data_IF_671088260131
#
_entry.id   IF_671088260131
#
_cell.length_a   1.000
_cell.length_b   1.000
_cell.length_c   1.000
_cell.angle_alpha   90.00
_cell.angle_beta   90.00
_cell.angle_gamma   90.00
#
_symmetry.space_group_name_H-M   'P 1'
#
loop_
_entity.id
_entity.type
_entity.pdbx_description
1 polymer ?
#
# COMPACT_ATOMS: atom_id res chain seq x y z
N UNK A 1 2.75 -8.04 5.37
CA UNK A 1 2.11 -9.83 5.00
C UNK A 1 3.28 -9.85 3.71
N UNK A 2 4.15 -10.67 3.69
CA UNK A 2 5.09 -10.97 2.98
C UNK A 2 4.09 -11.30 1.22
N UNK A 3 4.88 -10.32 0.21
CA UNK A 3 4.13 -10.57 -0.62
C UNK A 3 3.56 -11.98 -1.74
N UNK A 4 2.52 -12.69 -1.74
CA UNK A 4 2.40 -13.92 -1.94
C UNK A 4 3.09 -14.26 -3.60
N UNK A 5 3.70 -15.29 -3.64
CA UNK A 5 4.69 -16.03 -4.36
C UNK A 5 4.69 -15.78 -6.10
N UNK A 6 3.05 -16.44 -6.06
CA UNK A 6 1.93 -17.05 -6.86
C UNK A 6 1.22 -15.67 -7.48
N UNK A 7 1.17 -14.55 -6.84
CA UNK A 7 0.35 -13.46 -7.75
C UNK A 7 1.89 -12.55 -8.22
N UNK A 8 2.29 -12.79 -7.26
CA UNK A 8 4.41 -12.01 -8.05
C UNK A 8 4.51 -12.78 -9.13
N UNK A 9 4.77 -13.91 -9.56
CA UNK A 9 5.37 -14.96 -10.46
C UNK A 9 3.87 -14.34 -11.58
N UNK A 10 2.50 -14.34 -11.67
CA UNK A 10 1.67 -14.24 -12.39
C UNK A 10 1.78 -12.33 -12.93
N UNK A 11 2.30 -11.53 -12.26
CA UNK A 11 2.28 -10.23 -12.31
C UNK A 11 3.67 -10.04 -13.63
N UNK A 12 4.60 -10.80 -12.96
CA UNK A 12 5.78 -10.59 -13.56
C UNK A 12 5.85 -11.26 -15.24
N UNK A 13 5.06 -12.22 -15.45
CA UNK A 13 4.62 -12.64 -16.47
C UNK A 13 3.96 -12.16 -17.46
N UNK A 14 3.19 -11.04 -17.29
CA UNK A 14 2.46 -10.47 -17.80
C UNK A 14 2.94 -8.66 -17.73
N UNK A 15 4.18 -8.63 -17.16
CA UNK A 15 4.95 -7.65 -17.65
C UNK A 15 6.32 -8.01 -18.61
N UNK A 16 6.41 -8.69 -18.32
CA UNK A 16 7.54 -9.18 -19.28
C UNK A 16 6.63 -9.13 -20.76
N UNK A 17 5.55 -9.75 -20.60
CA UNK A 17 4.52 -10.02 -21.81
C UNK A 17 4.50 -8.60 -22.79
N UNK A 18 4.10 -7.51 -21.80
CA UNK A 18 4.10 -6.20 -21.99
C UNK A 18 5.84 -5.53 -22.63
N UNK A 19 6.69 -5.86 -21.49
CA UNK A 19 7.79 -5.16 -22.28
C UNK A 19 9.29 -5.90 -22.92
N UNK A 20 9.34 -6.81 -22.96
CA UNK A 20 9.89 -7.93 -23.79
C UNK A 20 9.16 -8.49 -25.32
N UNK A 21 7.94 -9.10 -25.40
CA UNK A 21 7.35 -9.34 -26.32
C UNK A 21 7.94 -10.99 -26.85
N UNK A 22 8.41 -10.36 -28.23
CA UNK A 22 9.22 -11.52 -28.89
C UNK A 22 10.56 -11.56 -28.38
N UNK A 23 11.08 -10.42 -27.64
CA UNK A 23 12.46 -10.27 -27.66
C UNK A 23 13.21 -9.28 -27.43
N UNK A 24 14.53 -8.77 -26.44
CA UNK A 24 15.27 -8.03 -25.85
C UNK A 24 16.03 -7.72 -27.39
N UNK A 25 15.46 -7.28 -28.42
CA UNK A 25 16.28 -7.02 -29.75
C UNK A 25 18.04 -6.83 -29.61
N UNK A 26 17.51 -5.21 -28.36
CA UNK A 26 19.07 -4.96 -27.96
C UNK A 26 19.99 -5.66 -27.50
N UNK A 27 19.49 -6.69 -27.01
CA UNK A 27 20.29 -7.12 -26.09
C UNK A 27 20.92 -8.29 -27.03
N UNK A 28 20.10 -9.08 -27.52
CA UNK A 28 20.27 -10.12 -28.25
C UNK A 28 21.27 -9.76 -29.51
N UNK A 29 20.93 -8.58 -30.23
CA UNK A 29 22.33 -8.30 -31.57
C UNK A 29 23.50 -7.75 -30.85
N UNK A 30 23.54 -7.51 -29.28
CA UNK A 30 24.98 -6.56 -28.94
C UNK A 30 25.52 -7.23 -28.23
N UNK A 31 25.24 -8.06 -27.42
CA UNK A 31 25.79 -8.73 -26.30
C UNK A 31 25.76 -10.09 -26.81
N UNK A 32 26.86 -10.87 -26.90
CA UNK A 32 27.45 -12.28 -26.67
C UNK A 32 26.21 -12.95 -25.62
N UNK A 33 25.19 -14.24 -26.00
CA UNK A 33 24.80 -14.76 -25.13
C UNK A 33 25.27 -15.31 -23.82
N UNK A 34 26.44 -15.46 -23.59
CA UNK A 34 27.07 -16.36 -22.66
C UNK A 34 27.70 -15.45 -21.79
N UNK A 35 27.49 -13.94 -21.81
CA UNK A 35 28.04 -12.96 -20.71
C UNK A 35 27.54 -13.16 -19.61
N UNK A 36 28.39 -12.85 -18.50
CA UNK A 36 28.68 -12.93 -17.35
C UNK A 36 28.65 -11.68 -16.74
N UNK A 37 27.78 -10.67 -16.07
CA UNK A 37 28.30 -9.61 -15.39
C UNK A 37 27.43 -9.33 -13.86
N UNK A 38 27.98 -8.46 -13.68
CA UNK A 38 27.64 -7.72 -12.46
C UNK A 38 27.06 -6.64 -12.56
N UNK A 39 26.02 -5.80 -11.80
CA UNK A 39 25.44 -4.62 -11.81
C UNK A 39 25.03 -4.32 -10.24
N UNK A 40 25.40 -2.49 -9.89
CA UNK A 40 24.60 -2.44 -8.12
C UNK A 40 23.12 -1.36 -8.71
N UNK A 41 22.49 -1.47 -7.86
CA UNK A 41 21.05 -0.79 -7.92
C UNK A 41 21.50 0.20 -6.53
N UNK A 42 21.65 1.74 -7.52
CA UNK A 42 22.13 3.26 -6.88
C UNK A 42 20.99 3.65 -6.22
N UNK A 43 21.34 4.32 -5.48
CA UNK A 43 20.43 5.05 -5.00
C UNK A 43 20.31 6.27 -5.20
N UNK A 44 19.47 7.39 -5.94
CA UNK A 44 19.57 8.61 -6.49
C UNK A 44 19.03 9.85 -5.70
N UNK A 45 18.09 9.13 -4.66
CA UNK A 45 17.07 9.87 -3.87
C UNK A 45 17.14 10.13 -2.75
N UNK A 46 16.18 10.52 -1.77
CA UNK A 46 16.15 10.15 -0.45
C UNK A 46 14.79 10.30 -0.18
N UNK A 47 14.70 8.83 0.90
CA UNK A 47 13.69 8.60 1.39
C UNK A 47 13.44 7.15 2.42
N UNK A 48 12.46 6.51 1.98
CA UNK A 48 12.59 5.14 2.54
C UNK A 48 12.19 3.96 1.56
N UNK A 49 13.29 2.99 1.70
CA UNK A 49 13.83 2.03 0.32
C UNK A 49 11.91 0.76 0.59
N UNK A 50 11.91 0.55 -0.02
CA UNK A 50 11.03 -0.65 -0.44
C UNK A 50 11.24 -1.21 -1.55
N UNK A 51 10.66 -3.13 -1.55
CA UNK A 51 10.60 -3.29 -2.63
C UNK A 51 12.32 -4.21 -3.14
N UNK A 52 12.75 -4.16 -1.96
CA UNK A 52 14.32 -4.81 -2.12
C UNK A 52 13.68 -6.66 -2.69
N UNK A 53 13.15 -6.69 -1.55
CA UNK A 53 12.46 -8.23 -1.24
C UNK A 53 12.21 -8.56 -2.58
N UNK A 54 10.84 -8.24 -3.15
CA UNK A 54 10.38 -8.20 -4.57
C UNK A 54 10.84 -8.18 -5.61
N UNK A 55 12.52 -7.33 -6.14
CA UNK A 55 12.70 -7.49 -6.92
C UNK A 55 13.88 -8.27 -6.65
N UNK A 56 14.34 -9.04 -5.88
CA UNK A 56 15.29 -10.24 -5.84
C UNK A 56 14.54 -11.30 -6.07
N UNK A 57 13.10 -11.01 -5.96
CA UNK A 57 11.66 -12.16 -6.38
C UNK A 57 12.15 -12.27 -7.69
N UNK A 58 11.76 -10.91 -8.52
CA UNK A 58 11.51 -10.92 -9.83
C UNK A 58 13.19 -11.21 -10.38
N UNK A 59 13.94 -10.85 -10.12
CA UNK A 59 15.30 -11.33 -10.91
C UNK A 59 15.68 -13.19 -10.59
N UNK A 60 15.18 -13.43 -9.43
CA UNK A 60 15.31 -14.91 -9.62
C UNK A 60 13.97 -15.53 -10.44
N UNK A 61 12.50 -15.18 -10.90
CA UNK A 61 11.47 -15.65 -11.55
C UNK A 61 12.05 -15.27 -12.92
N UNK A 62 12.85 -14.40 -13.50
CA UNK A 62 13.05 -14.10 -14.36
C UNK A 62 14.83 -15.39 -15.33
N UNK A 63 15.33 -15.30 -14.09
CA UNK A 63 16.53 -16.52 -14.16
C UNK A 63 16.79 -16.78 -12.46
N UNK A 64 16.73 -17.91 -12.25
CA UNK A 64 17.08 -18.49 -11.23
C UNK A 64 18.59 -18.83 -10.86
N UNK A 65 19.44 -18.65 -12.04
CA UNK A 65 20.59 -18.54 -11.74
C UNK A 65 21.54 -16.92 -11.69
N UNK A 66 21.03 -16.29 -11.84
CA UNK A 66 20.71 -14.71 -10.93
C UNK A 66 21.40 -14.74 -9.67
N UNK A 67 21.89 -14.06 -8.64
CA UNK A 67 22.39 -14.11 -7.58
C UNK A 67 22.20 -12.55 -6.93
N UNK A 68 21.54 -12.47 -6.02
CA UNK A 68 21.40 -10.77 -5.57
C UNK A 68 21.75 -11.21 -4.29
N UNK A 69 23.04 -10.04 -3.69
CA UNK A 69 23.17 -10.15 -2.85
C UNK A 69 22.91 -8.39 -2.07
N UNK A 70 22.04 -8.64 -1.08
CA UNK A 70 21.50 -7.47 -0.56
C UNK A 70 22.15 -6.74 0.73
N UNK A 71 22.18 -5.52 0.51
CA UNK A 71 23.03 -4.29 0.70
C UNK A 71 21.73 -3.77 2.54
N UNK A 72 21.20 -3.32 1.70
CA UNK A 72 19.85 -2.84 2.57
C UNK A 72 18.71 -3.55 2.87
N UNK A 73 18.11 -3.45 3.34
CA UNK A 73 16.55 -4.01 3.25
C UNK A 73 15.78 -3.30 3.38
N UNK A 74 14.41 -3.54 2.69
CA UNK A 74 13.10 -2.84 2.87
C UNK A 74 12.88 -2.01 4.37
N UNK A 75 12.33 -0.99 4.22
CA UNK A 75 11.94 -0.29 5.37
C UNK A 75 13.88 0.66 5.91
N UNK A 76 14.89 0.54 5.17
CA UNK A 76 15.90 1.38 5.37
C UNK A 76 15.65 3.03 4.97
N UNK A 77 16.33 4.04 5.32
CA UNK A 77 16.41 5.46 5.12
C UNK A 77 17.87 5.25 4.45
N UNK A 78 17.58 5.50 3.24
CA UNK A 78 18.29 6.06 2.09
C UNK A 78 18.37 7.29 1.50
N UNK A 79 19.66 7.80 1.05
CA UNK A 79 20.33 8.68 0.33
C UNK A 79 21.20 8.36 -0.90
N UNK A 80 20.93 9.62 -1.62
CA UNK A 80 22.14 9.47 -2.99
C UNK A 80 23.13 8.99 -2.84
N UNK A 81 23.62 8.02 -3.31
CA UNK A 81 24.79 7.25 -3.46
C UNK A 81 24.79 5.93 -2.70
N UNK A 82 23.78 5.90 -1.77
CA UNK A 82 23.55 4.68 -1.36
C UNK A 82 23.42 3.18 -1.88
N UNK A 83 23.33 1.77 -2.01
CA UNK A 83 23.63 0.93 -2.86
C UNK A 83 22.65 -0.14 -2.03
N UNK A 84 21.63 -0.56 -2.84
CA UNK A 84 20.34 -1.09 -2.27
C UNK A 84 21.14 -2.48 -2.39
N UNK A 85 21.19 -3.07 -3.42
CA UNK A 85 21.43 -4.63 -3.71
C UNK A 85 22.96 -4.14 -5.00
N UNK A 86 23.10 -5.90 -5.37
CA UNK A 86 23.97 -6.01 -6.18
C UNK A 86 23.55 -7.37 -7.08
N UNK A 87 23.77 -7.22 -8.24
CA UNK A 87 23.43 -8.58 -8.67
C UNK A 87 24.25 -9.33 -9.92
N UNK A 88 24.49 -10.74 -9.75
CA UNK A 88 25.71 -11.00 -10.50
C UNK A 88 24.82 -12.40 -11.79
N UNK A 89 24.90 -12.67 -12.50
CA UNK A 89 24.88 -13.79 -13.48
C UNK A 89 24.55 -13.16 -15.33
N UNK A 90 24.09 -14.14 -15.81
CA UNK A 90 23.97 -13.92 -17.17
C UNK A 90 23.03 -11.84 -17.34
N UNK A 91 23.95 -11.51 -18.25
CA UNK A 91 23.85 -10.13 -19.03
C UNK A 91 22.56 -10.40 -19.48
N UNK A 92 22.02 -10.41 -20.43
CA UNK A 92 20.58 -10.61 -21.29
C UNK A 92 19.42 -10.28 -19.76
N UNK A 93 19.77 -11.63 -18.64
CA UNK A 93 18.67 -12.05 -17.87
C UNK A 93 18.74 -10.79 -16.69
N UNK A 94 19.87 -9.99 -16.78
CA UNK A 94 20.00 -8.96 -15.64
C UNK A 94 19.13 -7.61 -16.44
N UNK A 95 19.55 -7.20 -17.60
CA UNK A 95 18.82 -6.21 -18.55
C UNK A 95 17.30 -6.91 -18.85
N UNK A 96 17.06 -7.16 -19.22
CA UNK A 96 15.80 -8.42 -18.83
C UNK A 96 14.64 -7.65 -17.69
N UNK A 97 15.34 -7.91 -16.26
CA UNK A 97 14.74 -7.81 -15.36
C UNK A 97 14.90 -6.03 -14.97
N UNK A 98 16.06 -5.55 -15.42
CA UNK A 98 16.24 -4.36 -14.61
C UNK A 98 14.88 -2.91 -14.80
N UNK A 99 14.24 -2.99 -16.04
CA UNK A 99 13.02 -2.27 -16.02
C UNK A 99 11.68 -2.03 -15.09
N UNK A 100 11.34 -3.49 -14.89
CA UNK A 100 10.50 -4.01 -13.96
C UNK A 100 11.25 -4.01 -12.46
N UNK A 101 12.10 -4.28 -12.56
CA UNK A 101 12.89 -4.01 -10.64
C UNK A 101 12.48 -2.77 -10.07
N UNK A 102 13.18 -1.68 -11.12
CA UNK A 102 13.32 -0.38 -10.66
C UNK A 102 12.01 0.20 -11.08
N UNK A 103 10.93 -0.26 -11.97
CA UNK A 103 10.00 0.54 -11.88
C UNK A 103 8.58 -0.12 -10.35
N UNK A 104 9.03 -1.28 -10.07
CA UNK A 104 7.88 -1.87 -8.86
C UNK A 104 9.08 -1.20 -7.32
N UNK A 105 10.20 -0.95 -7.53
CA UNK A 105 11.18 -0.72 -6.21
C UNK A 105 11.31 1.11 -6.58
N UNK A 106 11.09 1.41 -7.63
CA UNK A 106 10.60 3.06 -7.69
C UNK A 106 9.66 3.39 -6.72
N UNK A 107 8.55 2.69 -7.28
CA UNK A 107 6.83 3.14 -6.81
C UNK A 107 6.50 2.60 -5.50
N UNK A 108 6.98 1.52 -5.19
CA UNK A 108 7.37 1.34 -3.39
C UNK A 108 8.06 1.75 -2.46
N UNK A 109 9.01 2.26 -3.28
CA UNK A 109 9.45 3.66 -2.22
C UNK A 109 9.32 4.59 -1.77
N UNK A 110 8.39 5.13 -3.27
CA UNK A 110 7.84 6.73 -3.16
C UNK A 110 6.65 6.46 -1.80
N UNK A 111 6.18 5.02 -2.05
CA UNK A 111 4.83 5.00 -1.34
C UNK A 111 5.38 4.98 0.02
N UNK A 112 6.11 4.11 0.13
CA UNK A 112 7.11 3.89 1.88
C UNK A 112 7.39 5.02 2.57
N UNK A 113 8.08 5.93 1.70
CA UNK A 113 8.63 7.63 2.11
C UNK A 113 7.30 8.26 2.21
N UNK A 114 6.29 8.70 1.48
CA UNK A 114 5.27 9.28 1.58
C UNK A 114 4.59 8.79 3.19
N UNK A 115 4.14 7.35 3.05
CA UNK A 115 3.66 7.01 4.66
C UNK A 115 4.38 7.13 5.09
N UNK A 116 5.86 7.18 5.76
CA UNK A 116 6.88 7.23 6.53
C UNK A 116 6.59 9.01 7.03
N UNK A 117 6.19 9.76 6.17
CA UNK A 117 5.85 11.15 6.41
C UNK A 117 4.60 11.20 7.17
N UNK A 118 3.62 10.52 6.67
CA UNK A 118 2.59 10.69 7.29
C UNK A 118 2.49 10.24 8.83
N UNK A 119 2.98 8.83 8.75
CA UNK A 119 3.55 7.91 10.00
C UNK A 119 3.62 8.67 11.32
N UNK A 120 5.42 9.50 10.76
CA UNK A 120 5.54 10.42 11.84
C UNK A 120 5.06 11.45 12.20
N UNK A 121 3.84 12.08 11.46
CA UNK A 121 3.16 13.09 12.36
C UNK A 121 2.25 12.40 13.16
N UNK A 122 1.67 11.66 13.47
CA UNK A 122 1.54 10.62 14.38
C UNK A 122 1.68 10.09 15.46
N UNK A 123 3.43 10.19 15.78
CA UNK A 123 4.31 10.29 16.75
C UNK A 123 3.81 10.63 18.41
N UNK A 124 3.47 9.84 19.26
CA UNK A 124 2.86 10.16 20.40
C UNK A 124 1.27 10.11 20.42
N UNK A 125 0.78 9.78 19.35
CA UNK A 125 -0.74 9.23 19.52
C UNK A 125 -0.69 7.73 19.38
N UNK A 126 -2.68 7.13 19.74
CA UNK A 126 -2.96 6.33 19.35
C UNK A 126 -3.26 6.05 17.84
N UNK A 127 -3.26 6.62 16.68
CA UNK A 127 -3.94 6.87 15.67
C UNK A 127 -2.45 6.50 14.68
N UNK A 128 -3.41 5.20 13.65
CA UNK A 128 -2.30 5.04 12.68
C UNK A 128 -3.03 5.31 10.92
N UNK A 129 -1.85 5.67 10.28
CA UNK A 129 -2.81 5.70 9.12
C UNK A 129 -2.32 5.17 8.16
N UNK A 130 -3.97 4.78 7.50
CA UNK A 130 -4.43 4.21 6.48
C UNK A 130 -4.40 4.08 5.07
N UNK A 131 -3.82 2.92 4.66
CA UNK A 131 -4.15 3.25 2.92
C UNK A 131 -5.94 3.05 2.78
N UNK A 132 -6.14 3.46 1.20
CA UNK A 132 -7.60 2.78 0.18
C UNK A 132 -7.36 1.82 -0.45
N UNK A 133 -8.65 1.58 -0.76
CA UNK A 133 -8.57 0.99 -2.10
C UNK A 133 -8.41 1.69 -3.70
N UNK A 134 -7.65 2.67 -3.49
CA UNK A 134 -7.07 4.02 -4.78
C UNK A 134 -5.59 3.75 -5.12
N UNK A 135 -5.74 2.26 -5.76
CA UNK A 135 -4.29 1.76 -6.02
C UNK A 135 -4.23 1.80 -7.25
N UNK A 136 -3.00 1.24 -7.85
CA UNK A 136 -3.00 1.60 -9.44
C UNK A 136 -3.78 -0.11 -9.57
N UNK A 137 -4.38 -0.42 -10.77
CA UNK A 137 -5.06 -1.19 -10.69
C UNK A 137 -4.03 -2.89 -10.94
N UNK A 138 -4.43 -3.89 -10.39
CA UNK A 138 -3.02 -4.95 -10.59
C UNK A 138 -2.01 -4.64 -9.47
N UNK A 139 -1.80 -3.71 -9.33
CA UNK A 139 -0.65 -3.49 -8.31
C UNK A 139 -1.06 -3.07 -7.27
N UNK A 140 -2.13 -3.72 -6.31
CA UNK A 140 -2.58 -3.35 -4.98
C UNK A 140 -1.63 -4.38 -3.48
N UNK A 141 -1.50 -5.23 -4.35
CA UNK A 141 -0.56 -6.28 -3.43
C UNK A 141 0.64 -5.46 -3.25
N UNK A 142 1.47 -5.07 -4.26
CA UNK A 142 3.08 -3.94 -3.93
C UNK A 142 2.35 -2.62 -3.09
N UNK A 143 1.37 -2.22 -3.50
CA UNK A 143 1.69 -0.94 -3.00
C UNK A 143 1.13 -0.69 -1.01
N UNK A 144 0.07 -1.54 -1.37
CA UNK A 144 -0.17 -2.05 1.07
C UNK A 144 0.64 -2.41 0.72
N UNK A 145 2.07 -2.87 0.48
CA UNK A 145 2.81 -4.10 1.17
C UNK A 145 3.83 -2.59 1.25
N UNK A 146 3.81 -1.77 0.50
CA UNK A 146 4.97 -0.41 0.94
C UNK A 146 3.91 0.73 2.04
N UNK A 147 2.87 0.87 1.60
CA UNK A 147 2.35 1.18 3.20
C UNK A 147 2.76 1.13 4.19
N UNK A 148 2.99 -0.44 4.45
CA UNK A 148 3.42 -1.56 5.56
C UNK A 148 4.78 -0.46 6.22
N UNK A 149 5.52 -1.02 4.98
CA UNK A 149 7.36 -0.50 5.22
C UNK A 149 7.56 0.64 5.36
N UNK A 150 6.45 1.55 5.21
CA UNK A 150 6.29 2.97 5.51
C UNK A 150 5.96 3.24 6.71
N UNK A 151 5.48 2.76 7.61
CA UNK A 151 5.03 2.34 8.64
C UNK A 151 3.60 2.49 8.65
N UNK A 152 2.93 2.49 8.06
CA UNK A 152 1.19 2.57 7.84
C UNK A 152 0.15 1.38 8.53
N UNK A 153 -0.59 1.64 8.26
CA UNK A 153 -1.42 -0.09 7.78
C UNK A 153 -2.44 -0.18 6.67
N UNK A 154 -2.90 -1.36 6.80
CA UNK A 154 -3.85 -1.61 5.36
C UNK A 154 -5.23 -1.38 6.32
N UNK A 155 -5.99 -0.87 5.33
CA UNK A 155 -7.23 -0.63 5.16
C UNK A 155 -7.85 -2.14 4.17
N UNK A 156 -9.39 -2.35 4.24
CA UNK A 156 -9.73 -3.36 3.43
C UNK A 156 -8.70 -3.63 2.27
N UNK A 157 -8.40 -4.99 1.90
CA UNK A 157 -7.79 -4.97 0.65
C UNK A 157 -9.04 -5.03 -0.77
N UNK A 158 -9.84 -5.52 -0.71
CA UNK A 158 -10.96 -5.56 -1.42
C UNK A 158 -12.45 -5.88 -0.98
N UNK A 159 -13.37 -6.21 -1.86
CA UNK A 159 -14.69 -6.32 -1.48
C UNK A 159 -15.12 -7.55 -0.39
N UNK A 160 -14.46 -8.01 -0.32
CA UNK A 160 -14.53 -9.53 0.15
C UNK A 160 -13.40 -9.52 2.00
N UNK A 161 -12.55 -8.92 1.86
CA UNK A 161 -12.65 -9.03 3.44
C UNK A 161 -12.95 -7.48 4.65
N UNK A 162 -13.39 -7.04 4.38
CA UNK A 162 -14.69 -6.13 5.49
C UNK A 162 -15.70 -5.44 4.08
N UNK A 163 -17.12 -5.69 4.97
CA UNK A 163 -18.01 -4.99 4.46
C UNK A 163 -18.03 -3.67 4.82
N UNK A 164 -17.77 -2.03 4.00
CA UNK A 164 -18.09 -0.93 4.57
C UNK A 164 -19.21 -0.02 3.46
N UNK A 165 -19.94 0.07 4.50
CA UNK A 165 -21.11 0.73 3.84
C UNK A 165 -21.28 1.98 3.94
N UNK A 166 -21.44 2.45 2.62
CA UNK A 166 -20.58 4.15 2.57
C UNK A 166 -22.34 4.78 2.43
N UNK A 167 -22.04 5.97 2.25
CA UNK A 167 -23.12 7.05 2.31
C UNK A 167 -24.13 6.22 0.77
N UNK A 168 -24.00 5.91 -0.36
CA UNK A 168 -24.77 5.97 -1.34
C UNK A 168 -25.27 4.40 -0.77
N UNK A 169 -24.64 3.63 -0.40
CA UNK A 169 -25.26 2.09 0.11
C UNK A 169 -26.30 2.19 1.09
N UNK A 170 -26.12 3.36 2.08
CA UNK A 170 -27.20 3.67 3.41
C UNK A 170 -28.47 4.27 2.53
N UNK A 171 -27.91 5.38 1.54
CA UNK A 171 -29.42 5.98 0.87
C UNK A 171 -29.91 5.29 0.11
N UNK A 172 -29.55 3.74 -0.69
CA UNK A 172 -30.26 2.62 -1.36
C UNK A 172 -30.91 1.65 -0.29
N UNK A 173 -30.35 1.76 1.08
CA UNK A 173 -30.96 0.65 1.75
C UNK A 173 -32.11 1.42 2.43
N UNK A 174 -32.13 2.89 2.28
CA UNK A 174 -33.53 3.44 3.27
C UNK A 174 -33.10 4.05 4.39
N UNK A 175 -31.80 4.02 4.72
CA UNK A 175 -31.06 4.45 6.09
C UNK A 175 -30.21 3.47 6.81
N UNK A 176 -29.80 4.11 8.16
CA UNK A 176 -28.10 3.47 8.67
C UNK A 176 -29.21 1.95 9.09
N UNK A 177 -30.32 2.01 9.70
CA UNK A 177 -30.69 1.01 10.81
C UNK A 177 -30.45 -0.25 9.90
N UNK A 178 -31.16 -0.01 8.27
CA UNK A 178 -31.66 -0.56 7.45
C UNK A 178 -31.06 -1.09 6.41
N UNK A 179 -29.94 -0.67 6.44
CA UNK A 179 -28.08 -1.02 5.93
C UNK A 179 -27.01 -2.14 6.77
N UNK A 180 -27.52 -1.79 8.08
CA UNK A 180 -27.26 -2.59 9.01
C UNK A 180 -27.85 -3.76 9.30
N UNK A 181 -28.87 -3.99 9.38
CA UNK A 181 -29.81 -4.88 10.07
C UNK A 181 -29.25 -5.82 8.24
N UNK A 182 -29.26 -5.03 7.21
CA UNK A 182 -29.54 -5.92 6.13
C UNK A 182 -28.19 -6.82 6.31
N UNK A 183 -26.86 -5.90 6.34
CA UNK A 183 -25.33 -6.61 6.33
C UNK A 183 -25.59 -7.53 7.33
N UNK A 184 -26.04 -7.09 8.28
CA UNK A 184 -25.93 -8.62 9.75
C UNK A 184 -26.46 -9.45 9.29
N UNK A 185 -27.62 -10.02 8.79
CA UNK A 185 -28.14 -10.80 8.15
C UNK A 185 -27.48 -11.51 7.35
N UNK A 186 -26.77 -10.72 6.19
CA UNK A 186 -26.27 -11.12 4.95
C UNK A 186 -24.95 -12.34 5.95
N UNK A 187 -24.25 -11.41 6.54
CA UNK A 187 -23.22 -11.82 7.47
C UNK A 187 -23.58 -13.17 8.04
N UNK A 188 -24.11 -12.79 8.72
CA UNK A 188 -24.63 -14.61 9.56
C UNK A 188 -25.64 -15.69 8.33
N UNK A 189 -26.35 -15.37 7.43
CA UNK A 189 -26.58 -16.47 6.81
C UNK A 189 -25.54 -17.14 5.87
N UNK A 190 -24.38 -16.25 5.70
CA UNK A 190 -23.34 -16.72 5.03
C UNK A 190 -22.08 -17.18 5.55
N UNK A 191 -22.11 -17.60 6.85
CA UNK A 191 -21.33 -17.56 7.70
C UNK A 191 -20.00 -16.85 7.60
N UNK A 192 -19.90 -15.54 7.34
CA UNK A 192 -18.74 -14.60 7.13
C UNK A 192 -18.12 -13.98 8.47
N UNK A 193 -16.92 -14.53 8.81
CA UNK A 193 -16.48 -13.68 9.61
C UNK A 193 -15.65 -12.59 9.43
N UNK A 194 -16.09 -11.60 8.42
CA UNK A 194 -15.58 -10.37 8.21
C UNK A 194 -16.33 -9.39 9.08
N UNK A 195 -15.10 -8.06 9.34
CA UNK A 195 -15.79 -6.93 10.01
C UNK A 195 -17.02 -6.09 9.12
N UNK A 196 -17.97 -5.00 10.05
CA UNK A 196 -18.46 -4.59 9.25
C UNK A 196 -18.33 -2.93 9.68
N UNK A 197 -17.93 -2.45 8.71
CA UNK A 197 -17.45 -0.59 8.93
C UNK A 197 -18.56 0.27 8.08
N UNK A 198 -19.16 1.26 8.70
CA UNK A 198 -20.22 2.46 8.46
C UNK A 198 -19.34 3.41 7.73
N UNK A 199 -19.44 4.34 7.35
CA UNK A 199 -19.12 5.49 6.89
C UNK A 199 -20.85 6.37 7.54
N UNK A 200 -20.32 7.32 8.57
CA UNK A 200 -21.55 8.18 8.87
C UNK A 200 -21.16 9.95 8.23
N UNK A 201 -22.03 10.81 8.22
CA UNK A 201 -21.67 12.03 7.21
C UNK A 201 -22.39 13.34 8.36
N UNK A 202 -22.73 12.45 9.59
CA UNK A 202 -23.72 13.34 10.76
C UNK A 202 -23.79 12.69 12.08
N UNK A 203 -23.51 13.89 13.39
CA UNK A 203 -24.25 12.93 14.76
C UNK A 203 -24.97 12.26 14.59
N UNK A 204 -26.18 12.82 13.72
CA UNK A 204 -27.17 11.42 13.92
C UNK A 204 -27.18 10.96 13.41
N UNK A 205 -26.34 10.37 12.21
CA UNK A 205 -25.98 8.92 11.69
C UNK A 205 -25.29 8.47 12.96
N UNK A 206 -24.42 8.75 13.65
CA UNK A 206 -23.49 8.47 14.15
C UNK A 206 -24.65 7.86 15.09
N UNK A 207 -25.25 8.41 16.35
CA UNK A 207 -26.55 8.49 17.08
C UNK A 207 -27.25 6.77 17.10
N UNK A 208 -27.52 6.42 16.04
CA UNK A 208 -28.40 5.77 15.09
C UNK A 208 -27.20 4.26 14.72
N UNK A 209 -26.25 4.75 14.47
CA UNK A 209 -25.27 3.31 14.51
C UNK A 209 -24.68 2.92 16.23
N UNK A 210 -24.71 4.15 16.83
CA UNK A 210 -24.74 3.69 18.32
C UNK A 210 -25.91 2.46 19.08
N UNK A 211 -27.00 2.78 18.60
CA UNK A 211 -28.06 2.08 18.80
C UNK A 211 -27.98 0.58 18.54
N UNK A 212 -27.25 0.42 17.44
CA UNK A 212 -27.01 -1.08 16.45
C UNK A 212 -25.99 -1.65 17.56
N UNK A 213 -25.78 -2.89 17.74
CA UNK A 213 -25.16 -3.94 18.27
C UNK A 213 -23.79 -4.15 17.40
N UNK A 214 -23.97 -4.28 16.11
CA UNK A 214 -23.38 -4.82 14.98
C UNK A 214 -21.88 -4.53 14.02
N UNK A 215 -21.81 -3.55 14.59
CA UNK A 215 -20.60 -2.28 13.92
C UNK A 215 -19.37 -2.73 14.42
N UNK A 216 -18.71 -2.89 13.92
CA UNK A 216 -17.31 -3.07 14.38
C UNK A 216 -16.14 -1.75 13.99
N UNK A 217 -16.57 -0.97 12.66
CA UNK A 217 -16.01 0.26 13.15
C UNK A 217 -16.83 1.30 12.48
N UNK A 218 -16.57 2.22 13.09
CA UNK A 218 -17.27 3.35 12.41
C UNK A 218 -16.45 4.42 12.01
N UNK A 219 -16.27 4.86 10.49
CA UNK A 219 -15.75 6.47 9.64
C UNK A 219 -16.60 7.83 9.78
N UNK A 220 -16.18 8.51 10.31
CA UNK A 220 -16.15 9.68 9.78
C UNK A 220 -15.85 10.51 8.77
N UNK A 221 -16.59 10.71 7.83
CA UNK A 221 -16.57 10.98 6.75
C UNK A 221 -16.81 12.56 6.38
N UNK A 222 -15.67 12.94 6.23
CA UNK A 222 -15.23 14.75 6.27
C UNK A 222 -15.96 15.65 7.56
N UNK A 223 -15.72 15.11 8.74
CA UNK A 223 -15.62 15.95 9.70
C UNK A 223 -14.42 16.84 10.06
N UNK A 224 -14.72 17.65 10.58
CA UNK A 224 -13.91 18.85 11.24
C UNK A 224 -13.40 17.95 12.19
N UNK A 225 -12.04 18.83 12.73
CA UNK A 225 -11.48 18.30 13.94
C UNK A 225 -11.89 18.08 15.31
N UNK A 226 -12.66 19.39 15.31
CA UNK A 226 -13.78 19.72 16.47
C UNK A 226 -14.86 18.41 16.53
N UNK A 227 -15.31 18.18 15.40
CA UNK A 227 -16.12 17.28 15.17
C UNK A 227 -15.96 15.51 15.41
N UNK A 228 -14.75 15.61 15.07
CA UNK A 228 -14.29 14.26 15.36
C UNK A 228 -13.88 13.94 16.60
N UNK A 229 -13.48 15.18 16.96
CA UNK A 229 -13.29 14.82 18.82
C UNK A 229 -14.17 14.56 19.75
N UNK A 230 -15.90 15.80 19.53
CA UNK A 230 -16.97 14.39 19.99
C UNK A 230 -17.43 13.75 19.68
N UNK A 231 -17.16 13.17 18.08
CA UNK A 231 -17.69 11.48 17.62
C UNK A 231 -17.09 10.73 18.69
N UNK A 232 -15.69 10.88 18.49
CA UNK A 232 -14.69 9.72 19.69
C UNK A 232 -15.45 9.89 20.82
N UNK A 233 -15.56 10.74 21.47
CA UNK A 233 -16.57 11.01 23.22
C UNK A 233 -17.58 10.21 22.88
N UNK A 234 -18.38 10.23 21.94
CA UNK A 234 -19.72 10.07 21.62
C UNK A 234 -19.39 8.50 21.52
N UNK A 235 -18.42 7.81 20.64
CA UNK A 235 -18.11 6.95 20.11
C UNK A 235 -17.34 5.52 21.86
N UNK A 236 -17.00 6.51 22.61
CA UNK A 236 -16.80 6.28 24.11
C UNK A 236 -15.93 4.66 23.86
N UNK A 237 -15.21 4.15 22.95
CA UNK A 237 -14.39 3.00 23.30
C UNK A 237 -15.60 1.60 22.68
N UNK A 238 -16.66 2.27 22.80
CA UNK A 238 -17.45 1.03 21.94
C UNK A 238 -16.99 0.22 20.74
N UNK A 239 -16.99 1.40 19.28
CA UNK A 239 -16.39 0.91 18.09
C UNK A 239 -14.54 1.28 18.20
N UNK A 240 -14.07 0.91 17.15
CA UNK A 240 -13.02 1.30 16.37
C UNK A 240 -13.55 2.49 15.16
N UNK A 241 -12.87 3.41 15.86
CA UNK A 241 -12.41 4.86 15.00
C UNK A 241 -11.99 5.19 13.93
N UNK A 242 -12.60 5.71 12.63
CA UNK A 242 -11.76 5.79 11.91
C UNK A 242 -11.77 7.49 11.08
N UNK A 243 -10.90 8.03 11.01
CA UNK A 243 -11.56 9.72 10.09
C UNK A 243 -11.07 9.46 8.80
N UNK A 244 -11.79 9.94 7.50
CA UNK A 244 -11.84 10.14 6.32
C UNK A 244 -12.43 11.23 5.85
N UNK A 245 -11.62 11.79 4.89
CA UNK A 245 -12.06 12.43 3.81
C UNK A 245 -10.93 14.12 3.76
N UNK A 246 -10.53 14.37 2.59
CA UNK A 246 -9.48 15.58 2.69
C UNK A 246 -8.29 15.72 3.17
N UNK A 247 -7.89 14.77 4.25
CA UNK A 247 -6.73 15.20 5.27
C UNK A 247 -5.51 14.58 4.51
N UNK A 248 -4.45 15.83 5.02
CA UNK A 248 -3.51 16.59 4.42
C UNK A 248 -2.48 16.02 5.55
N UNK A 249 -0.76 16.34 5.11
CA UNK A 249 0.12 15.70 5.86
C UNK A 249 0.06 17.49 6.74
N UNK A 250 -0.33 18.38 6.23
CA UNK A 250 -0.45 19.50 7.14
C UNK A 250 -1.89 19.65 8.30
N UNK A 251 -3.32 18.59 8.61
CA UNK A 251 -3.82 18.08 9.18
C UNK A 251 -3.92 16.88 9.69
N UNK A 252 -3.32 16.00 9.81
CA UNK A 252 -3.23 14.51 9.88
C UNK A 252 -3.11 14.68 11.78
N UNK A 253 -2.00 15.39 12.05
CA UNK A 253 -1.79 15.97 13.30
C UNK A 253 -3.15 15.92 13.91
N UNK A 254 -3.31 17.07 14.15
CA UNK A 254 -4.73 17.64 14.62
C UNK A 254 -6.10 16.58 14.50
N UNK A 255 -6.58 15.90 13.62
CA UNK A 255 -7.42 14.83 13.31
C UNK A 255 -6.57 13.44 14.43
N UNK A 256 -5.57 13.45 14.42
CA UNK A 256 -4.57 12.28 15.35
C UNK A 256 -5.22 12.26 16.97
N UNK A 257 -4.72 14.28 17.11
CA UNK A 257 -5.19 14.31 18.42
C UNK A 257 -6.42 14.14 18.76
N UNK A 258 -7.23 14.51 18.10
CA UNK A 258 -8.85 14.17 18.56
C UNK A 258 -9.28 12.96 18.60
N UNK A 259 -8.08 11.88 18.67
CA UNK A 259 -8.43 10.69 19.51
C UNK A 259 -9.45 9.52 18.65
N UNK A 260 -8.87 9.51 17.47
CA UNK A 260 -9.39 8.48 16.51
C UNK A 260 -8.37 7.25 16.73
N UNK A 261 -8.80 6.12 16.49
CA UNK A 261 -8.02 4.82 16.05
C UNK A 261 -7.05 4.82 15.06
N UNK A 262 -7.87 5.08 13.67
CA UNK A 262 -7.24 5.26 12.24
C UNK A 262 -7.53 6.66 11.42
N UNK A 263 -6.67 6.56 10.38
CA UNK A 263 -7.03 7.93 9.88
C UNK A 263 -6.61 7.26 8.14
N UNK A 264 -7.64 7.42 7.33
CA UNK A 264 -7.91 7.13 5.42
C UNK A 264 -6.87 8.01 5.16
N UNK A 265 -5.90 7.73 3.99
CA UNK A 265 -5.43 8.83 3.40
C UNK A 265 -5.35 7.96 1.85
N UNK A 266 -5.94 8.82 0.69
CA UNK A 266 -6.05 8.18 0.14
C UNK A 266 -4.47 8.47 -1.00
N UNK A 267 -4.07 9.43 -0.57
CA UNK A 267 -2.84 10.53 -1.29
C UNK A 267 -1.87 9.15 -0.75
N UNK A 268 -1.75 8.23 -0.01
CA UNK A 268 -0.32 7.61 0.43
C UNK A 268 0.10 6.69 -1.37
N UNK A 269 -1.06 6.53 -1.72
CA UNK A 269 -1.36 5.56 -2.97
C UNK A 269 -1.17 6.09 -4.26
N UNK A 270 -2.67 6.92 -4.49
CA UNK A 270 -3.00 7.23 -5.96
C UNK A 270 -2.20 8.75 -6.27
N UNK A 271 -1.47 9.42 -5.48
CA UNK A 271 -0.40 11.06 -5.68
C UNK A 271 1.44 10.78 -5.21
N UNK A 272 2.02 9.74 -5.41
CA UNK A 272 3.05 9.42 -5.01
C UNK A 272 3.90 9.35 -6.34
N UNK A 273 4.76 10.57 -5.57
CA UNK A 273 6.66 10.34 -6.51
C UNK A 273 7.45 9.29 -5.73
N UNK A 274 7.73 8.58 -7.25
CA UNK A 274 8.57 7.94 -7.20
C UNK A 274 9.83 8.18 -6.46
N UNK A 275 11.01 7.39 -6.01
CA UNK A 275 12.03 7.37 -5.66
C UNK A 275 13.21 7.07 -6.76
N UNK A 276 13.93 7.86 -6.70
CA UNK A 276 15.05 7.64 -8.04
C UNK A 276 15.79 6.64 -7.77
N UNK A 277 15.66 5.87 -8.74
CA UNK A 277 16.79 4.46 -8.55
C UNK A 277 17.04 3.92 -9.80
N UNK A 278 18.34 3.60 -9.60
CA UNK A 278 19.26 3.44 -11.21
C UNK A 278 20.11 1.83 -11.04
N UNK A 279 19.91 0.81 -11.92
CA UNK A 279 20.90 -0.18 -12.25
C UNK A 279 21.88 0.61 -12.91
N UNK A 280 23.60 0.26 -12.10
CA UNK A 280 24.77 0.39 -13.11
C UNK A 280 25.20 -0.98 -13.17
N UNK A 281 25.83 -1.03 -14.48
CA UNK A 281 27.02 -2.23 -14.63
C UNK A 281 27.82 -1.70 -14.21
N UNK A 282 28.92 -3.16 -12.96
CA UNK A 282 30.09 -2.83 -12.77
C UNK A 282 31.01 -3.48 -13.78
N UNK A 283 31.52 -2.80 -14.55
CA UNK A 283 33.10 -2.61 -15.37
C UNK A 283 34.08 -3.52 -14.83
N UNK A 284 34.10 -4.77 -14.90
CA UNK A 284 35.53 -5.39 -13.86
C UNK A 284 36.73 -4.84 -14.62
#
# INVERSE_FOLDING_TARGET
MAVELSKLEQFVALALQEDVGDGDHTSLSTIPANVQGEAKLLVKDEGILAGVAVAKNIFHIIDPGLQVEVALEDGAEVKPGDIAFYVQGNVHSILKAERLALNVMQRMSGIATRTHLYAAHLAGTKAKVLDTRKTTPLLRFLEKEAVLIGGGANHRFGLYDMMLIKDNHVDYAGGITNALTRAQAYRSTHGLAIPIEIEVRSFQELEEVLENAAVDRVMFDNFTTQEVAKAVEMVNGRLVTEASGGITLETIRDYALAGVDYISVGALTHSVKSLDLSLKAKIV
#
